data_IF_990947617982
#
_entry.id   IF_990947617982
#
_cell.length_a   1.000
_cell.length_b   1.000
_cell.length_c   1.000
_cell.angle_alpha   90.00
_cell.angle_beta   90.00
_cell.angle_gamma   90.00
#
_symmetry.space_group_name_H-M   'P 1'
#
loop_
_entity.id
_entity.type
_entity.pdbx_description
1 polymer ?
#
# COMPACT_ATOMS: atom_id res chain seq x y z
N UNK A 1 -4.90 -14.43 21.84
CA UNK A 1 -4.34 -14.35 19.92
C UNK A 1 -4.11 -12.87 19.82
N UNK A 2 -2.88 -12.28 20.84
CA UNK A 2 -2.42 -10.71 20.45
C UNK A 2 -1.78 -10.71 19.06
N UNK A 3 -2.21 -10.08 17.84
CA UNK A 3 -1.41 -10.21 16.53
C UNK A 3 -1.54 -8.62 16.19
N UNK A 4 0.12 -8.99 16.54
CA UNK A 4 0.99 -7.88 15.31
C UNK A 4 0.59 -6.61 15.70
N UNK A 5 0.52 -5.79 17.14
CA UNK A 5 0.04 -4.32 16.58
C UNK A 5 1.08 -3.82 16.74
N UNK A 6 1.95 -3.93 17.52
CA UNK A 6 3.38 -3.63 17.74
C UNK A 6 4.16 -2.86 16.59
N UNK A 7 4.07 -3.63 15.27
CA UNK A 7 4.81 -3.31 14.26
C UNK A 7 4.15 -2.18 13.04
N UNK A 8 2.79 -2.28 13.07
CA UNK A 8 2.59 -0.84 12.32
C UNK A 8 2.50 0.60 13.05
N UNK A 9 3.33 1.69 11.90
CA UNK A 9 3.44 2.38 12.24
C UNK A 9 2.73 3.69 11.34
N UNK A 10 1.88 4.76 12.05
CA UNK A 10 1.88 5.99 11.31
C UNK A 10 2.86 6.15 10.00
N UNK A 11 2.36 6.87 8.86
CA UNK A 11 3.55 6.71 8.22
C UNK A 11 2.51 8.14 7.22
N UNK A 12 3.68 9.32 7.35
CA UNK A 12 2.92 10.65 6.64
C UNK A 12 3.37 10.40 4.46
N UNK A 13 2.50 9.88 3.77
CA UNK A 13 2.91 9.73 2.15
C UNK A 13 2.54 11.58 1.69
N UNK A 14 3.33 11.92 0.79
CA UNK A 14 3.07 12.79 0.05
C UNK A 14 2.85 12.55 -1.56
N UNK A 15 1.72 12.53 -1.69
CA UNK A 15 1.09 11.82 -3.08
C UNK A 15 0.24 13.21 -3.88
N UNK A 16 0.18 12.77 -5.42
CA UNK A 16 -0.96 13.90 -6.56
C UNK A 16 -1.95 13.47 -5.97
N UNK A 17 -2.87 15.12 -5.52
CA UNK A 17 -4.00 14.62 -5.97
C UNK A 17 -5.23 13.37 -6.38
N UNK A 18 -5.05 13.03 -7.37
CA UNK A 18 -5.36 12.45 -8.16
C UNK A 18 -5.29 11.25 -7.67
N UNK A 19 -3.79 10.76 -7.00
CA UNK A 19 -3.65 9.13 -6.86
C UNK A 19 -4.21 9.17 -5.08
N UNK A 20 -4.60 10.38 -4.22
CA UNK A 20 -5.30 9.93 -3.06
C UNK A 20 -6.62 9.90 -3.50
N UNK A 21 -7.06 10.66 -3.95
CA UNK A 21 -8.45 10.28 -5.21
C UNK A 21 -8.96 9.16 -5.37
N UNK A 22 -8.09 8.93 -6.25
CA UNK A 22 -8.17 6.47 -6.85
C UNK A 22 -8.13 5.77 -5.26
N UNK A 23 -7.11 6.10 -4.47
CA UNK A 23 -7.30 5.29 -3.59
C UNK A 23 -8.24 5.15 -2.24
N UNK A 24 -8.66 6.56 -2.25
CA UNK A 24 -10.02 6.87 -1.40
C UNK A 24 -11.01 6.32 -2.08
N UNK A 25 -11.17 6.23 -3.42
CA UNK A 25 -12.67 5.55 -4.17
C UNK A 25 -12.04 4.11 -4.01
N UNK A 26 -11.32 3.38 -4.46
CA UNK A 26 -10.55 2.04 -4.13
C UNK A 26 -10.86 1.55 -3.06
N UNK A 27 -10.64 2.24 -1.73
CA UNK A 27 -11.06 1.25 -0.38
C UNK A 27 -12.02 2.03 -0.06
N UNK A 28 -13.24 2.78 -0.84
CA UNK A 28 -14.30 3.26 -0.63
C UNK A 28 -15.05 1.45 -1.39
N UNK A 29 -14.57 1.40 -2.41
CA UNK A 29 -15.39 0.21 -3.18
C UNK A 29 -15.08 -0.82 -2.73
N UNK A 30 -13.88 -0.90 -2.11
CA UNK A 30 -13.35 -2.53 -1.30
C UNK A 30 -13.82 -2.72 -0.02
N UNK A 31 -14.75 -1.53 0.40
CA UNK A 31 -15.10 -1.45 2.15
C UNK A 31 -14.30 -1.52 3.06
N UNK A 32 -13.05 -1.15 2.75
CA UNK A 32 -12.03 -1.42 3.60
C UNK A 32 -11.21 -0.18 3.72
N UNK A 33 -10.54 -0.18 5.00
CA UNK A 33 -9.48 1.30 5.14
C UNK A 33 -8.80 1.65 4.03
N UNK A 34 -8.28 3.12 4.14
CA UNK A 34 -7.42 3.56 3.19
C UNK A 34 -5.99 2.66 3.26
N UNK A 35 -5.40 2.35 4.58
CA UNK A 35 -4.35 1.87 4.78
C UNK A 35 -3.97 0.74 4.45
N UNK A 36 -5.15 -0.31 4.54
CA UNK A 36 -5.04 -1.59 3.48
C UNK A 36 -4.77 -1.68 2.54
N UNK A 37 -5.53 -0.40 1.51
CA UNK A 37 -5.63 -0.03 0.22
C UNK A 37 -4.04 0.00 -0.35
N UNK A 38 -3.93 1.04 0.15
CA UNK A 38 -2.75 1.79 0.29
C UNK A 38 -1.31 1.04 0.19
N UNK A 39 -1.22 0.14 1.75
CA UNK A 39 -0.24 -1.05 1.77
C UNK A 39 0.10 -2.08 0.93
N UNK A 40 -1.38 -2.81 0.08
CA UNK A 40 -1.54 -3.50 -0.65
C UNK A 40 -1.11 -3.19 -1.72
N UNK A 41 -1.02 -2.03 -2.34
CA UNK A 41 -0.57 -1.15 -3.16
C UNK A 41 0.89 -0.98 -3.30
N UNK A 42 1.69 -0.52 -2.44
CA UNK A 42 2.84 -0.36 -2.18
C UNK A 42 3.69 -2.30 -1.96
N UNK A 43 2.96 -3.15 -1.27
CA UNK A 43 3.43 -4.55 -1.50
C UNK A 43 3.62 -5.14 -2.72
N UNK A 44 2.28 -5.12 -3.84
CA UNK A 44 2.40 -4.72 -5.16
C UNK A 44 3.54 -4.46 -5.90
N UNK A 45 3.67 -3.22 -5.76
CA UNK A 45 4.83 -2.50 -6.01
C UNK A 45 5.97 -2.97 -6.06
N UNK A 46 6.73 -2.95 -4.42
CA UNK A 46 7.94 -3.76 -3.90
C UNK A 46 8.20 -5.31 -4.53
N UNK A 47 7.08 -6.22 -4.84
CA UNK A 47 7.28 -7.31 -5.17
C UNK A 47 7.51 -7.10 -6.84
N UNK A 48 7.13 -6.62 -7.58
CA UNK A 48 7.24 -6.03 -8.98
C UNK A 48 8.94 -5.55 -8.95
N UNK A 49 9.25 -5.17 -8.19
CA UNK A 49 10.26 -4.25 -8.01
C UNK A 49 11.36 -4.98 -8.11
N UNK A 50 11.27 -5.69 -7.03
CA UNK A 50 12.69 -7.21 -6.48
C UNK A 50 12.55 -8.20 -7.46
N UNK A 51 11.29 -8.57 -8.30
CA UNK A 51 11.69 -10.00 -9.76
C UNK A 51 11.93 -8.99 -10.68
N UNK A 52 12.06 -7.44 -10.89
CA UNK A 52 12.80 -6.86 -12.13
C UNK A 52 14.29 -6.75 -11.74
N UNK A 53 14.66 -6.47 -10.62
CA UNK A 53 15.98 -6.75 -10.07
C UNK A 53 16.92 -8.54 -10.32
N UNK A 54 16.09 -9.33 -10.10
CA UNK A 54 16.58 -10.30 -10.38
C UNK A 54 16.89 -10.87 -11.90
N UNK A 55 16.04 -10.25 -12.88
CA UNK A 55 16.46 -10.45 -14.06
C UNK A 55 17.63 -10.13 -14.91
N UNK A 56 17.97 -8.39 -14.41
CA UNK A 56 19.22 -8.06 -14.60
C UNK A 56 20.62 -8.57 -14.19
N UNK A 57 21.02 -9.41 -13.58
CA UNK A 57 22.11 -10.22 -13.27
C UNK A 57 22.22 -11.20 -13.53
#
# INVERSE_FOLDING_TARGET
MAKNEEETRDASLRVSKKVRDALKAAAANAGRPLYDVTNEAINNFLAKAATARKTKK
#
